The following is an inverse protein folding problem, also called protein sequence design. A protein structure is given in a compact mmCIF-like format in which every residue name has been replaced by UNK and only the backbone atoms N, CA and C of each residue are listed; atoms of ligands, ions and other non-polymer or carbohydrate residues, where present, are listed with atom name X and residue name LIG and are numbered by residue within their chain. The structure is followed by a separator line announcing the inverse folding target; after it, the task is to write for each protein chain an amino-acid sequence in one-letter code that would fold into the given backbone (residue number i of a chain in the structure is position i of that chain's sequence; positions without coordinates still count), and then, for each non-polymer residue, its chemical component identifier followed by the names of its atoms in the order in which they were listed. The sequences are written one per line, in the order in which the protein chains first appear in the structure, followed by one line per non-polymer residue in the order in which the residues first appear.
data_IF_404975251146
#
_entry.id   IF_404975251146
#
_cell.length_a   1.000
_cell.length_b   1.000
_cell.length_c   1.000
_cell.angle_alpha   90.00
_cell.angle_beta   90.00
_cell.angle_gamma   90.00
#
_symmetry.space_group_name_H-M   'P 1'
#
loop_
_entity.id
_entity.type
_entity.pdbx_description
1 polymer ?
#
# COMPACT_ATOMS: atom_id res chain seq x y z
N UNK A 1 22.61 -75.50 -37.56
CA UNK A 1 21.83 -74.58 -37.88
C UNK A 1 21.14 -73.76 -35.89
N UNK A 2 21.71 -72.51 -35.96
CA UNK A 2 21.62 -72.22 -34.92
C UNK A 2 20.77 -70.62 -34.85
N UNK A 3 19.84 -70.83 -35.10
CA UNK A 3 18.78 -69.26 -35.06
C UNK A 3 18.72 -68.41 -33.46
N UNK A 4 19.95 -67.12 -33.95
CA UNK A 4 20.10 -66.49 -32.27
C UNK A 4 18.70 -65.68 -32.83
N UNK A 5 17.71 -65.26 -31.73
CA UNK A 5 16.54 -64.44 -31.21
C UNK A 5 17.12 -63.30 -30.56
N UNK A 6 17.34 -62.46 -31.68
CA UNK A 6 17.83 -61.10 -31.13
C UNK A 6 16.41 -60.19 -30.83
N UNK A 7 16.23 -60.21 -29.35
CA UNK A 7 15.98 -60.00 -28.32
C UNK A 7 15.78 -58.08 -28.10
N UNK A 8 14.39 -57.06 -29.30
CA UNK A 8 15.14 -55.86 -29.32
C UNK A 8 14.28 -55.32 -27.59
N UNK A 9 15.43 -54.92 -26.55
CA UNK A 9 15.33 -53.95 -25.82
C UNK A 9 14.32 -53.24 -25.67
N UNK A 10 13.41 -52.13 -25.97
CA UNK A 10 12.87 -51.16 -26.24
C UNK A 10 12.79 -50.02 -24.72
N UNK A 11 13.99 -49.39 -24.69
CA UNK A 11 14.33 -48.49 -23.60
C UNK A 11 13.07 -47.19 -23.69
N UNK A 12 11.93 -47.21 -23.61
CA UNK A 12 11.30 -45.91 -23.49
C UNK A 12 12.02 -44.80 -22.41
N UNK A 13 12.34 -44.04 -22.90
CA UNK A 13 12.98 -42.95 -22.08
C UNK A 13 11.72 -41.91 -21.68
N UNK A 14 11.54 -41.92 -20.53
CA UNK A 14 10.38 -41.15 -19.95
C UNK A 14 10.89 -39.81 -19.67
N UNK A 15 10.69 -38.81 -20.67
CA UNK A 15 11.10 -37.38 -20.22
C UNK A 15 9.80 -36.94 -19.33
N UNK A 16 10.41 -37.05 -17.96
CA UNK A 16 9.62 -36.26 -17.06
C UNK A 16 9.98 -34.77 -16.96
N UNK A 17 8.82 -33.90 -17.67
CA UNK A 17 8.60 -32.70 -17.69
C UNK A 17 8.03 -32.53 -16.19
N UNK A 18 8.73 -31.99 -15.41
CA UNK A 18 8.63 -31.21 -14.42
C UNK A 18 8.20 -30.29 -14.85
N UNK A 19 7.12 -30.39 -14.72
CA UNK A 19 6.19 -28.37 -14.31
C UNK A 19 6.82 -28.17 -13.30
N UNK A 20 8.07 -27.41 -12.83
CA UNK A 20 8.07 -26.30 -12.62
C UNK A 20 7.29 -25.16 -12.47
N UNK A 21 6.21 -25.36 -11.83
CA UNK A 21 5.59 -23.86 -11.60
C UNK A 21 6.00 -22.72 -10.86
N UNK A 22 6.94 -22.03 -11.54
CA UNK A 22 7.39 -20.61 -11.37
C UNK A 22 6.14 -19.80 -10.37
N UNK A 23 5.58 -20.18 -9.48
CA UNK A 23 4.86 -19.35 -8.47
C UNK A 23 5.60 -17.72 -8.57
N UNK A 24 5.16 -16.64 -8.92
CA UNK A 24 5.64 -15.36 -8.41
C UNK A 24 5.05 -14.89 -7.61
N UNK A 25 6.03 -14.16 -6.89
CA UNK A 25 4.97 -13.62 -5.65
C UNK A 25 4.43 -12.46 -5.88
N UNK A 26 3.00 -11.78 -5.07
CA UNK A 26 2.52 -11.03 -5.46
C UNK A 26 1.92 -9.97 -4.22
N UNK A 27 2.46 -8.97 -4.22
CA UNK A 27 1.66 -7.77 -3.38
C UNK A 27 2.06 -6.47 -3.65
N UNK A 28 1.24 -5.67 -3.18
CA UNK A 28 1.11 -4.05 -3.04
C UNK A 28 0.64 -3.48 -1.65
N UNK A 29 1.38 -1.98 -1.79
CA UNK A 29 1.36 -1.35 -0.88
C UNK A 29 0.11 -0.60 -1.31
N UNK A 30 -0.51 -1.00 0.12
CA UNK A 30 -1.91 -0.13 -0.26
C UNK A 30 -2.77 0.78 1.24
N UNK A 31 -1.56 0.58 1.82
CA UNK A 31 -1.70 2.20 3.23
C UNK A 31 -0.05 2.49 3.52
N UNK A 32 0.25 3.90 2.93
CA UNK A 32 -0.22 4.87 1.73
C UNK A 32 -0.31 4.17 0.86
N UNK A 33 -1.58 3.99 -0.10
CA UNK A 33 -1.48 3.80 -1.73
C UNK A 33 -0.50 4.00 -1.91
N UNK A 34 0.59 3.16 -3.17
CA UNK A 34 0.83 3.26 -3.59
C UNK A 34 0.76 3.77 -4.90
N UNK A 35 1.89 4.56 -5.84
CA UNK A 35 1.26 5.27 -7.40
C UNK A 35 0.65 4.17 -7.80
N UNK A 36 1.17 2.94 -8.14
CA UNK A 36 0.06 1.87 -8.97
C UNK A 36 -1.23 1.43 -8.55
N UNK A 37 -1.21 1.29 -7.27
CA UNK A 37 -2.32 1.36 -6.55
C UNK A 37 -3.32 2.36 -6.14
N UNK A 38 -2.80 3.58 -6.39
CA UNK A 38 -3.92 4.28 -6.18
C UNK A 38 -5.62 4.77 -6.77
N UNK A 39 -5.25 3.82 -7.64
CA UNK A 39 -6.80 4.14 -9.05
C UNK A 39 -7.71 2.90 -7.69
N UNK A 40 -6.97 2.01 -6.84
CA UNK A 40 -8.19 1.49 -6.03
C UNK A 40 -8.36 2.67 -5.28
N UNK A 41 -8.24 3.59 -4.55
CA UNK A 41 -8.55 4.33 -3.52
C UNK A 41 -9.21 5.46 -3.89
N UNK A 42 -9.57 5.31 -5.51
CA UNK A 42 -10.54 6.24 -6.54
C UNK A 42 -9.69 7.97 -6.46
N UNK A 43 -8.32 7.24 -6.71
CA UNK A 43 -7.64 8.69 -7.01
C UNK A 43 -7.23 8.68 -8.67
N UNK A 44 -7.58 9.95 -9.05
CA UNK A 44 -8.10 10.11 -10.57
C UNK A 44 -6.47 9.65 -11.52
N UNK A 45 -5.63 8.63 -10.95
CA UNK A 45 -4.69 8.08 -11.43
C UNK A 45 -4.92 7.03 -12.67
N UNK A 46 -4.21 7.22 -13.16
CA UNK A 46 -4.71 6.02 -15.32
C UNK A 46 -4.60 4.65 -13.64
N UNK A 47 -5.26 3.38 -14.29
CA UNK A 47 -5.21 1.65 -13.27
C UNK A 47 -4.33 1.35 -14.10
N UNK A 48 -3.49 0.62 -12.57
CA UNK A 48 -2.23 -0.38 -13.07
C UNK A 48 -3.14 -2.08 -12.34
N UNK A 49 -3.69 -2.57 -13.34
CA UNK A 49 -4.68 -4.13 -13.03
C UNK A 49 -3.27 -5.06 -12.21
N UNK A 50 -2.07 -4.87 -12.83
CA UNK A 50 -0.99 -4.96 -12.03
C UNK A 50 0.14 -4.69 -11.54
N UNK A 51 -1.03 -3.85 -10.12
CA UNK A 51 -0.13 -3.03 -9.46
C UNK A 51 0.37 -4.17 -8.44
N UNK A 52 0.30 -5.11 -7.99
CA UNK A 52 0.56 -6.30 -7.08
C UNK A 52 2.37 -6.99 -7.99
N UNK A 53 2.19 -6.81 -8.85
CA UNK A 53 3.18 -7.69 -9.86
C UNK A 53 4.79 -6.38 -10.10
N UNK A 54 4.97 -5.60 -9.26
CA UNK A 54 5.73 -4.45 -9.47
C UNK A 54 6.89 -5.09 -9.12
N UNK A 55 7.22 -6.59 -10.02
CA UNK A 55 8.85 -7.35 -9.35
C UNK A 55 10.22 -7.12 -10.21
N UNK A 56 10.89 -5.95 -10.75
CA UNK A 56 11.57 -5.66 -11.37
C UNK A 56 11.88 -6.52 -13.04
N UNK A 57 10.61 -6.19 -13.54
CA UNK A 57 10.40 -7.29 -14.72
C UNK A 57 10.77 -8.53 -14.43
N UNK A 58 10.28 -8.90 -12.81
CA UNK A 58 10.85 -10.62 -12.88
C UNK A 58 12.28 -10.57 -12.61
N UNK A 59 12.09 -11.88 -11.76
CA UNK A 59 13.55 -12.32 -11.41
C UNK A 59 14.86 -12.92 -12.51
N UNK A 60 14.27 -13.59 -13.30
CA UNK A 60 15.34 -14.05 -14.67
C UNK A 60 15.69 -12.45 -14.83
N UNK A 61 14.98 -11.46 -15.57
CA UNK A 61 15.17 -10.14 -15.96
C UNK A 61 15.95 -9.46 -15.00
N UNK A 62 15.92 -9.04 -13.73
CA UNK A 62 16.65 -8.52 -12.46
C UNK A 62 17.94 -9.02 -12.58
N UNK A 63 17.88 -10.58 -12.13
CA UNK A 63 19.32 -11.03 -11.52
C UNK A 63 19.78 -11.40 -12.49
N UNK A 64 19.98 -12.09 -14.26
CA UNK A 64 20.15 -12.99 -14.83
C UNK A 64 21.03 -11.43 -15.96
N UNK A 65 19.87 -10.65 -16.23
CA UNK A 65 20.10 -9.82 -17.39
C UNK A 65 20.42 -8.18 -16.91
N UNK A 66 20.02 -8.11 -15.13
CA UNK A 66 20.03 -6.81 -14.96
C UNK A 66 21.16 -6.64 -14.01
N UNK A 67 21.84 -7.77 -14.10
CA UNK A 67 22.70 -8.05 -12.93
C UNK A 67 21.95 -7.50 -11.23
N UNK A 68 21.33 -7.68 -11.22
CA UNK A 68 20.49 -7.14 -9.99
C UNK A 68 19.78 -6.22 -9.69
N UNK A 69 20.00 -4.91 -10.45
CA UNK A 69 20.01 -4.02 -10.81
C UNK A 69 18.28 -3.26 -11.12
N UNK A 70 17.52 -2.51 -10.31
CA UNK A 70 15.55 -2.71 -10.56
C UNK A 70 15.50 -1.09 -10.29
N UNK A 71 14.03 -0.72 -10.71
CA UNK A 71 13.94 0.83 -10.73
C UNK A 71 13.63 0.97 -9.10
N UNK A 72 13.35 1.76 -8.53
CA UNK A 72 13.08 2.33 -7.13
C UNK A 72 12.05 2.30 -6.50
N UNK A 73 11.02 1.94 -8.05
CA UNK A 73 9.77 2.08 -7.76
C UNK A 73 9.14 0.19 -8.41
N UNK A 74 9.95 -0.64 -8.38
CA UNK A 74 9.92 -2.23 -8.96
C UNK A 74 9.63 -1.81 -10.56
N UNK A 75 9.80 -1.07 -11.12
CA UNK A 75 9.77 -1.22 -12.85
C UNK A 75 10.84 -2.17 -13.19
N UNK A 76 10.93 -2.32 -14.34
CA UNK A 76 12.43 -3.27 -14.69
C UNK A 76 13.68 -1.88 -15.29
N UNK A 77 14.83 -2.45 -15.05
CA UNK A 77 15.72 -1.69 -14.62
C UNK A 77 16.23 -0.85 -16.09
N UNK A 78 16.25 -1.16 -17.44
CA UNK A 78 16.54 -1.16 -18.71
C UNK A 78 15.07 -0.52 -19.82
N UNK A 79 14.13 -0.36 -18.94
CA UNK A 79 12.47 0.17 -19.65
C UNK A 79 12.27 1.28 -19.05
N UNK A 80 11.10 1.85 -19.92
CA UNK A 80 10.35 3.04 -19.24
C UNK A 80 9.96 2.30 -18.04
N UNK A 81 9.97 3.95 -16.93
CA UNK A 81 9.98 3.63 -15.54
C UNK A 81 8.81 4.38 -15.32
N UNK A 82 7.44 3.47 -15.24
CA UNK A 82 6.29 4.36 -15.25
C UNK A 82 5.49 4.53 -13.68
N UNK A 83 6.67 3.95 -12.93
CA UNK A 83 6.11 4.63 -11.49
C UNK A 83 6.92 5.36 -10.47
N UNK A 84 8.41 6.19 -11.47
CA UNK A 84 9.12 7.01 -10.79
C UNK A 84 8.82 8.21 -11.76
N UNK A 85 9.42 9.37 -11.04
CA UNK A 85 8.82 10.44 -11.33
C UNK A 85 9.12 11.31 -12.76
N UNK A 86 7.62 11.37 -13.29
CA UNK A 86 7.71 11.90 -14.74
C UNK A 86 6.80 10.55 -15.45
N UNK A 87 6.93 9.29 -14.98
CA UNK A 87 6.03 8.38 -14.77
C UNK A 87 4.37 8.46 -15.20
N UNK A 88 4.29 7.40 -15.90
CA UNK A 88 2.74 7.58 -16.00
C UNK A 88 1.88 7.50 -15.02
N UNK A 89 2.41 6.40 -13.81
CA UNK A 89 1.73 6.67 -12.13
C UNK A 89 2.13 7.32 -11.28
N UNK A 90 3.09 7.98 -11.90
CA UNK A 90 4.04 9.16 -10.79
C UNK A 90 3.43 10.32 -11.01
N UNK A 91 2.40 10.61 -10.29
CA UNK A 91 1.52 11.90 -10.53
C UNK A 91 1.33 13.23 -9.40
N UNK A 92 2.63 12.99 -8.55
CA UNK A 92 2.89 13.20 -7.58
C UNK A 92 2.22 14.09 -6.35
N UNK A 93 0.76 13.79 -6.55
CA UNK A 93 -0.88 13.34 -5.48
C UNK A 93 -0.43 12.83 -4.27
N UNK A 94 -0.54 13.89 -3.08
CA UNK A 94 0.00 13.34 -1.74
C UNK A 94 -0.93 13.05 -1.47
N UNK A 95 -0.76 11.01 -0.70
CA UNK A 95 -2.03 10.35 -0.55
C UNK A 95 -2.38 10.45 1.25
N UNK A 96 -1.06 10.41 1.54
CA UNK A 96 -1.12 10.40 2.97
C UNK A 96 -0.31 11.63 3.75
N UNK A 97 -1.15 12.67 4.76
CA UNK A 97 0.06 13.35 5.24
C UNK A 97 0.15 13.11 7.37
N UNK A 98 1.13 12.65 7.27
CA UNK A 98 1.97 12.57 8.74
C UNK A 98 2.22 13.69 9.35
N UNK A 99 2.76 13.89 10.89
CA UNK A 99 3.51 14.07 11.30
C UNK A 99 5.33 13.46 11.83
N UNK A 100 6.21 14.73 12.12
CA UNK A 100 7.47 14.18 12.18
C UNK A 100 7.63 13.45 13.79
N UNK A 101 8.08 12.52 13.25
CA UNK A 101 8.48 11.48 14.75
C UNK A 101 7.39 10.67 14.83
N UNK A 102 5.87 11.00 13.98
CA UNK A 102 4.74 9.70 14.17
C UNK A 102 5.09 8.46 14.18
N UNK A 103 4.62 7.89 14.65
CA UNK A 103 4.35 6.34 14.53
C UNK A 103 3.07 5.91 13.76
N UNK A 104 3.39 5.24 12.30
CA UNK A 104 2.42 5.38 11.44
C UNK A 104 2.84 3.66 11.35
N UNK A 105 1.17 3.26 10.58
CA UNK A 105 0.93 2.20 10.67
C UNK A 105 0.94 1.90 9.02
N UNK A 106 1.50 1.37 8.12
CA UNK A 106 1.41 1.27 6.85
C UNK A 106 1.12 -0.30 6.62
N UNK A 107 -0.03 -0.25 5.43
CA UNK A 107 -0.01 -1.64 4.77
C UNK A 107 0.25 -2.35 3.54
N UNK A 108 0.52 -3.61 4.15
CA UNK A 108 0.75 -4.08 2.69
C UNK A 108 -0.36 -5.61 2.28
N UNK A 109 -0.64 -5.25 1.53
CA UNK A 109 -1.69 -6.42 0.63
C UNK A 109 -0.76 -7.71 -0.18
N UNK A 110 -0.36 -8.81 0.48
CA UNK A 110 -0.10 -9.49 -0.20
C UNK A 110 -1.09 -10.91 -0.70
N UNK A 111 -1.17 -11.12 -1.95
CA UNK A 111 -1.77 -11.95 -2.81
C UNK A 111 -1.20 -13.33 -3.05
N UNK A 112 -0.40 -13.33 -3.10
CA UNK A 112 0.48 -14.68 -3.16
C UNK A 112 1.77 -14.30 -2.24
N UNK A 113 2.24 -15.09 -1.41
CA UNK A 113 3.05 -14.84 -0.51
C UNK A 113 4.31 -15.82 -1.09
N UNK A 114 5.69 -14.78 -0.94
CA UNK A 114 6.82 -16.34 -1.25
C UNK A 114 7.67 -15.38 0.21
N UNK A 115 7.41 -15.67 1.25
CA UNK A 115 8.04 -15.69 2.54
C UNK A 115 9.22 -14.09 2.20
N UNK A 116 10.24 -14.22 3.04
CA UNK A 116 11.07 -13.39 2.66
C UNK A 116 10.67 -12.26 3.91
N UNK A 117 11.18 -10.85 3.53
CA UNK A 117 10.98 -9.76 4.73
C UNK A 117 11.07 -8.31 3.60
N UNK A 118 10.23 -7.70 4.51
CA UNK A 118 10.28 -6.24 4.24
C UNK A 118 10.99 -4.91 5.00
N UNK A 119 11.60 -4.09 3.82
CA UNK A 119 12.11 -2.93 4.40
C UNK A 119 10.92 -2.11 3.47
N UNK A 120 11.18 -0.37 4.50
CA UNK A 120 10.74 0.41 4.35
C UNK A 120 11.56 2.23 4.42
N UNK A 121 11.33 2.50 2.98
CA UNK A 121 12.75 3.77 3.01
C UNK A 121 11.30 4.80 2.53
N UNK A 122 12.30 5.96 3.13
CA UNK A 122 11.49 7.56 2.91
C UNK A 122 12.90 8.68 2.32
N UNK A 123 12.47 9.03 0.99
CA UNK A 123 13.37 9.94 0.50
C UNK A 123 12.64 10.66 0.59
N UNK A 124 12.68 12.22 1.42
CA UNK A 124 12.86 13.57 1.56
C UNK A 124 12.98 13.96 0.38
N UNK A 125 11.88 13.93 -0.88
CA UNK A 125 12.03 14.67 -2.24
C UNK A 125 11.81 16.23 -2.43
N UNK A 126 10.84 16.69 -2.44
CA UNK A 126 9.83 17.93 -2.14
C UNK A 126 9.72 18.36 -3.17
N UNK A 127 10.17 17.78 -4.35
CA UNK A 127 9.67 17.92 -6.08
C UNK A 127 9.23 16.44 -6.89
N UNK A 128 8.03 16.69 -7.05
CA UNK A 128 7.11 15.76 -8.02
C UNK A 128 7.64 14.96 -8.94
N UNK A 129 8.71 16.21 -9.80
CA UNK A 129 8.69 15.66 -11.00
C UNK A 129 10.53 15.37 -10.79
N UNK A 130 10.67 15.35 -9.80
CA UNK A 130 12.20 15.18 -9.82
C UNK A 130 12.40 13.55 -9.12
N UNK A 131 13.02 12.66 -9.81
CA UNK A 131 13.54 11.33 -9.35
C UNK A 131 13.96 11.54 -8.48
N UNK A 132 13.48 10.49 -7.42
CA UNK A 132 14.48 10.03 -5.68
C UNK A 132 15.39 9.08 -6.29
N UNK A 133 16.56 8.98 -5.64
CA UNK A 133 17.99 8.20 -5.57
C UNK A 133 17.70 7.39 -4.72
N UNK A 134 18.95 6.40 -4.91
CA UNK A 134 19.49 4.99 -4.14
C UNK A 134 20.08 5.47 -2.65
N UNK A 135 20.75 6.52 -2.78
CA UNK A 135 21.04 7.48 -1.12
C UNK A 135 20.38 7.76 -0.56
N UNK A 136 19.62 8.76 -1.29
CA UNK A 136 18.88 8.95 -0.55
C UNK A 136 17.50 8.77 0.08
N UNK A 137 17.31 6.56 -0.35
CA UNK A 137 16.74 5.98 0.37
C UNK A 137 17.15 5.16 1.66
N UNK A 138 18.69 4.59 0.93
CA UNK A 138 19.63 4.61 1.88
C UNK A 138 20.03 4.78 3.39
N UNK A 139 19.79 6.30 3.37
CA UNK A 139 20.28 7.70 4.47
C UNK A 139 19.00 7.35 4.94
N UNK A 140 17.62 6.56 4.69
CA UNK A 140 16.23 6.74 5.40
C UNK A 140 16.14 5.61 5.33
N UNK A 141 16.49 4.82 5.83
CA UNK A 141 15.75 3.34 6.03
C UNK A 141 14.71 3.44 7.59
N UNK A 142 14.07 3.14 7.59
CA UNK A 142 12.54 3.27 8.52
C UNK A 142 12.81 2.08 9.63
N UNK A 143 12.43 2.18 10.85
CA UNK A 143 12.71 1.46 12.26
C UNK A 143 11.18 1.48 12.38
N UNK A 144 10.82 -0.19 12.38
CA UNK A 144 9.51 -0.76 13.23
C UNK A 144 9.56 -0.25 14.89
N UNK A 145 8.64 -0.50 15.31
CA UNK A 145 8.19 -0.31 16.88
C UNK A 145 9.11 -0.95 17.69
N UNK A 146 9.25 -2.27 17.29
CA UNK A 146 10.47 -3.11 17.68
C UNK A 146 12.06 -2.99 17.71
N UNK A 147 11.78 -1.56 17.04
CA UNK A 147 13.65 -1.41 16.71
C UNK A 147 13.83 -2.62 15.02
N UNK A 148 13.17 -3.42 15.25
CA UNK A 148 14.05 -4.25 13.92
C UNK A 148 13.40 -3.30 12.42
N UNK A 149 14.63 -3.38 11.74
CA UNK A 149 14.18 -2.70 9.66
C UNK A 149 13.88 -3.62 8.96
N UNK A 150 13.74 -4.95 9.17
CA UNK A 150 13.06 -6.15 8.24
C UNK A 150 11.94 -6.41 9.40
N UNK A 151 10.89 -6.72 8.10
CA UNK A 151 9.89 -7.16 8.81
C UNK A 151 9.76 -8.58 8.19
N UNK A 152 9.78 -9.64 9.02
CA UNK A 152 9.83 -11.33 8.54
C UNK A 152 8.12 -11.48 8.06
N UNK A 153 8.17 -11.92 6.74
CA UNK A 153 6.87 -12.03 6.35
C UNK A 153 5.87 -13.25 6.75
N UNK A 154 6.88 -14.51 7.14
CA UNK A 154 6.63 -15.77 7.02
C UNK A 154 5.28 -16.41 6.02
N UNK A 155 4.83 -16.76 6.46
CA UNK A 155 3.39 -17.81 5.63
C UNK A 155 2.02 -16.67 5.78
N UNK A 156 2.46 -15.12 5.97
CA UNK A 156 0.83 -14.38 5.77
C UNK A 156 1.16 -14.25 4.56
N UNK A 157 -0.75 -13.75 4.39
CA UNK A 157 -1.10 -13.50 2.95
C UNK A 157 -2.46 -12.59 3.64
N UNK A 158 -2.90 -11.48 2.19
CA UNK A 158 -3.69 -10.77 2.79
C UNK A 158 -3.19 -9.34 3.60
N UNK A 159 -3.80 -8.58 4.23
CA UNK A 159 -3.40 -7.69 4.87
C UNK A 159 -2.34 -7.66 5.72
N UNK A 160 -1.32 -7.00 5.39
CA UNK A 160 0.02 -7.33 6.63
C UNK A 160 0.05 -5.67 7.30
N UNK A 161 -0.25 -5.30 8.81
CA UNK A 161 -0.13 -4.04 9.30
C UNK A 161 1.43 -4.02 9.36
N UNK A 162 2.13 -3.15 9.59
CA UNK A 162 3.49 -3.25 9.93
C UNK A 162 3.53 -1.41 10.60
N UNK A 163 3.82 -1.16 12.36
CA UNK A 163 4.16 0.44 12.91
C UNK A 163 5.48 0.21 12.78
N UNK A 164 5.64 1.60 12.19
CA UNK A 164 6.83 2.50 11.68
C UNK A 164 7.84 3.69 12.28
N UNK A 165 8.36 3.87 12.62
CA UNK A 165 8.61 5.17 13.65
C UNK A 165 9.04 6.38 12.11
N UNK A 166 8.43 7.36 12.04
CA UNK A 166 9.36 8.34 11.09
C UNK A 166 10.24 9.14 11.76
N UNK A 167 11.00 9.67 11.36
CA UNK A 167 12.43 10.69 11.91
C UNK A 167 12.06 11.39 12.11
N UNK A 168 12.11 11.72 13.82
CA UNK A 168 11.42 13.22 14.58
C UNK A 168 11.86 14.87 14.06
N UNK A 169 13.02 14.74 12.94
CA UNK A 169 13.26 16.20 12.54
C UNK A 169 13.13 16.44 11.11
N UNK A 170 12.53 15.11 10.51
CA UNK A 170 12.20 15.02 9.55
C UNK A 170 10.84 15.67 8.56
N UNK A 171 10.93 16.98 7.82
CA UNK A 171 10.09 17.30 7.29
C UNK A 171 9.70 17.11 5.72
N UNK A 172 8.85 17.30 4.91
CA UNK A 172 8.98 17.11 3.19
C UNK A 172 7.43 17.46 2.96
N UNK A 173 7.59 18.57 2.04
CA UNK A 173 6.07 18.78 0.79
C UNK A 173 5.74 17.81 0.29
N UNK A 174 6.70 16.92 -0.26
CA UNK A 174 6.51 15.38 -0.94
C UNK A 174 7.72 14.54 -0.59
N UNK A 175 7.67 13.70 0.10
CA UNK A 175 8.02 12.31 0.54
C UNK A 175 7.80 11.15 -0.44
N UNK A 176 8.75 10.67 -1.25
CA UNK A 176 8.41 8.83 -1.55
C UNK A 176 8.75 7.77 -0.34
N UNK A 177 7.76 7.65 0.14
CA UNK A 177 7.43 5.87 1.04
C UNK A 177 7.75 5.13 0.36
N UNK A 178 8.63 4.21 0.13
CA UNK A 178 9.32 2.93 -0.95
C UNK A 178 9.16 1.82 0.31
N UNK A 179 8.23 0.89 -0.10
CA UNK A 179 7.80 -0.27 0.31
C UNK A 179 8.92 -1.26 -0.79
N UNK A 180 9.95 -2.09 0.07
CA UNK A 180 10.72 -3.39 -0.94
C UNK A 180 9.71 -4.23 0.39
N UNK A 181 10.18 -5.14 -0.72
CA UNK A 181 9.54 -6.84 -0.29
C UNK A 181 11.27 -7.79 -0.99
N UNK A 182 11.75 -8.23 -0.17
CA UNK A 182 12.74 -9.17 -0.60
C UNK A 182 12.56 -10.95 -0.04
N UNK A 183 11.70 -11.13 -1.43
CA UNK A 183 11.30 -12.68 -1.50
C UNK A 183 12.44 -13.84 -0.36
N UNK A 184 11.93 -14.75 -0.35
CA UNK A 184 12.68 -15.86 0.54
C UNK A 184 12.29 -17.23 0.29
N UNK A 185 11.74 -17.52 -1.29
CA UNK A 185 11.33 -18.81 -1.27
C UNK A 185 12.51 -19.80 -2.09
N UNK A 186 13.65 -18.94 -3.04
CA UNK A 186 14.59 -19.57 -3.77
C UNK A 186 15.66 -19.97 -3.05
N UNK A 187 16.15 -20.84 -3.35
CA UNK A 187 17.65 -21.76 -2.71
C UNK A 187 18.47 -20.63 -3.49
N UNK A 188 19.55 -20.63 -2.86
CA UNK A 188 20.98 -19.57 -2.98
C UNK A 188 21.98 -20.02 -2.42
N UNK A 189 22.90 -19.03 -2.19
CA UNK A 189 23.98 -19.08 -1.31
C UNK A 189 24.31 -17.58 -0.79
N UNK A 190 24.75 -17.82 0.36
CA UNK A 190 25.06 -16.38 1.09
C UNK A 190 26.30 -16.96 1.93
N UNK A 191 27.50 -16.15 1.49
CA UNK A 191 28.63 -16.29 2.51
C UNK A 191 29.46 -17.83 2.53
N UNK A 192 29.03 -18.63 1.49
CA UNK A 192 29.21 -19.69 1.10
C UNK A 192 28.36 -21.01 1.79
N UNK A 193 27.69 -20.66 2.34
CA UNK A 193 26.33 -21.37 2.85
C UNK A 193 24.83 -21.43 2.17
N UNK A 194 24.43 -22.50 1.50
CA UNK A 194 23.58 -22.64 0.83
C UNK A 194 22.47 -22.78 1.86
N UNK A 195 21.18 -21.99 1.38
CA UNK A 195 20.06 -22.05 1.75
C UNK A 195 18.98 -21.36 1.20
N UNK A 196 17.41 -21.97 1.36
CA UNK A 196 16.12 -21.07 0.99
C UNK A 196 16.25 -19.87 1.57
N UNK A 197 16.19 -18.50 0.87
CA UNK A 197 15.58 -17.16 0.90
C UNK A 197 17.62 -16.81 0.87
N UNK A 198 18.32 -17.33 0.85
CA UNK A 198 19.47 -16.82 0.42
C UNK A 198 20.17 -16.63 -1.05
N UNK A 199 21.13 -15.65 -1.02
CA UNK A 199 21.55 -15.15 -2.37
C UNK A 199 20.23 -14.47 -3.07
N UNK A 200 20.40 -14.62 -4.46
CA UNK A 200 19.58 -13.92 -5.35
C UNK A 200 17.83 -14.25 -5.10
N UNK A 201 16.84 -13.44 -4.40
CA UNK A 201 15.59 -13.48 -4.72
C UNK A 201 14.58 -12.83 -5.27
N UNK A 202 13.72 -12.94 -5.92
CA UNK A 202 12.26 -11.57 -6.51
C UNK A 202 12.56 -10.74 -5.91
N UNK A 203 12.18 -9.61 -6.16
CA UNK A 203 11.91 -8.40 -5.51
C UNK A 203 10.78 -7.69 -5.62
N UNK A 204 10.12 -7.25 -4.73
CA UNK A 204 8.96 -5.94 -5.56
C UNK A 204 9.23 -4.92 -4.78
N UNK A 205 8.55 -4.20 -5.54
CA UNK A 205 8.10 -2.58 -4.26
C UNK A 205 6.85 -1.88 -4.59
N UNK A 206 6.41 -0.52 -4.13
CA UNK A 206 5.95 -0.02 -3.83
C UNK A 206 6.69 1.71 -3.85
N UNK A 207 5.77 2.29 -4.62
CA UNK A 207 6.38 3.82 -3.88
C UNK A 207 5.19 4.60 -3.58
N UNK A 208 4.91 4.98 -2.45
CA UNK A 208 3.82 6.52 -2.25
C UNK A 208 4.27 7.80 -1.79
N UNK A 209 3.51 8.94 -2.44
CA UNK A 209 4.01 10.25 -2.65
C UNK A 209 2.92 10.43 -1.51
N UNK A 210 3.98 11.11 -0.05
CA UNK A 210 3.26 11.30 1.37
C UNK A 210 3.91 13.11 1.89
N UNK A 211 3.16 13.17 2.45
CA UNK A 211 4.22 14.48 3.45
C UNK A 211 4.17 14.53 4.87
N UNK A 212 5.47 15.34 5.28
CA UNK A 212 5.39 14.87 6.55
C UNK A 212 5.79 16.63 6.99
N UNK A 213 5.09 16.80 8.36
CA UNK A 213 5.47 18.34 8.71
C UNK A 213 4.69 18.58 10.09
N UNK A 214 4.57 19.54 10.43
CA UNK A 214 3.41 20.04 11.90
C UNK A 214 2.11 20.00 11.97
N UNK A 215 1.43 19.61 10.65
CA UNK A 215 0.01 19.70 9.95
C UNK A 215 -0.39 18.60 10.61
N UNK A 216 -1.90 18.67 10.73
CA UNK A 216 -2.77 17.48 10.99
C UNK A 216 -2.66 16.45 10.62
N UNK A 217 -2.30 14.94 11.19
CA UNK A 217 -2.09 13.61 10.03
C UNK A 217 -3.57 13.11 9.36
N UNK A 218 -3.36 13.17 8.39
CA UNK A 218 -4.64 12.51 7.84
C UNK A 218 -5.30 10.85 7.98
N UNK A 219 -6.47 11.17 8.52
CA UNK A 219 -6.84 10.18 9.39
C UNK A 219 -7.05 8.95 8.72
N UNK A 220 -7.08 7.62 9.52
CA UNK A 220 -6.63 6.47 8.42
C UNK A 220 -8.16 6.73 7.45
N UNK A 221 -7.99 5.76 6.04
CA UNK A 221 -8.69 5.91 5.26
C UNK A 221 -9.52 4.66 5.97
N UNK A 222 -11.11 4.58 5.52
CA UNK A 222 -11.74 3.46 5.93
C UNK A 222 -11.70 2.85 4.63
N UNK A 223 -11.31 1.82 4.86
CA UNK A 223 -12.02 0.83 3.59
C UNK A 223 -13.19 0.65 3.43
N UNK A 224 -13.66 1.31 1.43
CA UNK A 224 -14.88 1.23 1.49
C UNK A 224 -15.33 -0.02 1.21
N UNK A 225 -14.93 -1.20 1.64
CA UNK A 225 -15.06 -2.58 1.62
C UNK A 225 -13.51 -3.21 2.79
N UNK A 226 -14.12 -3.16 4.18
CA UNK A 226 -13.35 -4.49 5.05
C UNK A 226 -13.58 -5.64 4.47
N UNK A 227 -12.16 -6.56 4.20
CA UNK A 227 -12.56 -7.92 3.99
C UNK A 227 -12.38 -8.06 5.40
N UNK A 228 -13.17 -9.18 5.46
CA UNK A 228 -13.83 -9.41 6.81
C UNK A 228 -12.28 -10.23 7.24
N UNK A 229 -11.78 -10.14 8.50
CA UNK A 229 -10.68 -9.62 9.53
C UNK A 229 -10.92 -11.48 9.82
N UNK A 230 -10.21 -12.39 9.48
CA UNK A 230 -10.15 -13.50 10.00
C UNK A 230 -9.61 -13.70 11.09
N UNK A 231 -10.41 -13.25 12.52
CA UNK A 231 -9.81 -13.43 13.53
C UNK A 231 -10.81 -14.55 14.14
N UNK A 232 -10.11 -15.54 14.35
CA UNK A 232 -10.85 -16.53 15.65
C UNK A 232 -10.68 -15.99 17.12
N UNK A 233 -12.27 -15.70 17.48
CA UNK A 233 -12.20 -16.47 19.19
C UNK A 233 -13.69 -15.95 19.62
N UNK A 234 -14.80 -16.36 19.96
CA UNK A 234 -16.59 -16.38 19.99
C UNK A 234 -16.22 -15.90 21.42
N UNK A 235 -16.13 -14.70 22.13
CA UNK A 235 -16.73 -14.55 23.72
C UNK A 235 -18.17 -14.30 23.70
N UNK A 236 -18.68 -14.84 24.25
CA UNK A 236 -20.59 -15.07 23.93
C UNK A 236 -20.51 -14.03 24.62
N UNK A 237 -21.53 -12.94 24.60
CA UNK A 237 -22.34 -11.90 26.04
C UNK A 237 -23.43 -13.07 26.65
N UNK A 238 -23.55 -13.46 27.97
CA UNK A 238 -24.72 -13.57 28.48
C UNK A 238 -25.90 -12.40 28.45
N UNK A 239 -26.90 -13.41 27.72
CA UNK A 239 -28.12 -12.92 27.76
C UNK A 239 -28.88 -13.31 29.27
N UNK A 240 -29.07 -12.59 29.88
CA UNK A 240 -30.12 -12.37 31.37
C UNK A 240 -31.25 -11.74 30.44
N UNK A 241 -32.37 -12.94 30.38
CA UNK A 241 -34.06 -12.25 30.09
C UNK A 241 -34.21 -11.80 31.82
N UNK A 242 -35.67 -10.94 31.31
CA UNK A 242 -36.33 -10.92 31.78
C UNK A 242 -37.81 -9.87 31.23
N UNK A 243 -38.43 -10.12 30.20
CA UNK A 243 -40.24 -10.52 30.48
C UNK A 243 -40.80 -8.91 31.01
N UNK A 244 -41.81 -9.06 29.91
CA UNK A 244 -43.36 -8.26 30.98
C UNK A 244 -43.50 -6.95 30.40
N UNK A 245 -44.35 -6.60 29.27
CA UNK A 245 -46.26 -6.42 29.73
C UNK A 245 -46.62 -4.63 29.35
N UNK A 246 -47.21 -5.09 28.63
CA UNK A 246 -48.38 -4.13 28.41
C UNK A 246 -48.27 -3.05 27.39
N UNK A 247 -49.74 -3.03 26.89
CA UNK A 247 -50.04 -1.57 25.95
C UNK A 247 -50.50 -1.02 26.62
N UNK A 248 -50.47 0.41 26.16
CA UNK A 248 -51.75 1.50 26.17
C UNK A 248 -51.13 2.48 25.01
N UNK A 249 -52.39 2.45 24.23
CA UNK A 249 -52.46 3.73 23.25
C UNK A 249 -53.02 5.29 24.47
N UNK A 250 -52.39 6.22 24.21
CA UNK A 250 -52.88 7.51 24.09
C UNK A 250 -52.51 9.03 23.48
N UNK A 251 -53.33 9.53 22.97
CA UNK A 251 -53.33 10.63 22.11
C UNK A 251 -53.41 12.04 23.14
N UNK A 252 -52.19 12.48 22.53
CA UNK A 252 -52.68 14.48 22.74
C UNK A 252 -52.23 15.35 22.06
N UNK A 253 -52.66 16.35 22.00
CA UNK A 253 -52.53 17.55 21.11
C UNK A 253 -52.12 18.61 21.82
N UNK A 254 -51.33 19.18 20.90
CA UNK A 254 -50.90 20.70 21.21
C UNK A 254 -49.45 21.21 20.55
N UNK A 255 -49.28 22.05 19.79
CA UNK A 255 -49.48 23.40 19.18
C UNK A 255 -48.97 24.49 19.88
N UNK A 256 -48.40 25.09 19.34
CA UNK A 256 -47.15 26.34 20.07
C UNK A 256 -45.94 26.62 19.21
N UNK A 257 -46.39 27.85 18.13
CA UNK A 257 -45.41 29.12 18.12
C UNK A 257 -44.28 29.03 17.58
N UNK A 258 -44.29 29.75 16.59
CA UNK A 258 -42.91 30.39 15.37
C UNK A 258 -42.31 31.08 15.98
N UNK A 259 -40.85 31.00 15.45
CA UNK A 259 -40.00 32.49 15.54
C UNK A 259 -39.11 32.19 14.24
N UNK A 260 -39.54 33.16 13.51
CA UNK A 260 -38.38 33.21 12.85
C UNK A 260 -37.83 34.36 12.85
N UNK A 261 -35.93 33.92 12.18
CA UNK A 261 -35.56 34.81 12.39
C UNK A 261 -33.88 34.77 11.29
N UNK A 262 -34.52 35.66 10.27
CA UNK A 262 -32.85 35.88 8.76
C UNK A 262 -32.23 36.43 9.72
N UNK A 263 -31.23 35.70 9.81
CA UNK A 263 -29.52 36.51 9.53
C UNK A 263 -28.81 35.93 8.19
N UNK A 264 -28.68 36.27 7.02
CA UNK A 264 -27.82 36.00 6.35
C UNK A 264 -26.77 36.72 6.61
N UNK A 265 -25.87 36.29 7.18
CA UNK A 265 -24.21 36.49 6.86
C UNK A 265 -23.72 36.16 5.31
N UNK A 266 -24.04 36.55 4.54
CA UNK A 266 -23.34 36.36 3.40
C UNK A 266 -21.81 36.97 2.94
N UNK A 267 -20.87 36.13 3.77
CA UNK A 267 -19.62 36.23 3.50
C UNK A 267 -19.29 35.84 2.11
N UNK A 268 -19.36 36.91 0.92
CA UNK A 268 -18.39 36.68 -0.32
C UNK A 268 -17.61 36.78 0.06
N UNK A 269 -16.72 35.74 0.34
CA UNK A 269 -14.96 35.80 0.77
C UNK A 269 -14.45 34.22 -0.30
N UNK A 270 -13.10 34.30 -0.92
CA UNK A 270 -12.70 33.11 -0.81
C UNK A 270 -12.78 31.70 -1.77
N UNK A 271 -12.77 31.79 -3.13
CA UNK A 271 -12.05 30.63 -3.83
C UNK A 271 -11.42 29.68 -2.99
N UNK A 272 -11.95 28.77 -2.36
CA UNK A 272 -10.68 27.63 -1.58
C UNK A 272 -11.29 26.12 -1.72
N UNK A 273 -10.03 25.48 -1.68
CA UNK A 273 -10.11 23.96 -1.38
C UNK A 273 -10.74 23.31 -0.08
N UNK A 274 -11.88 23.05 0.14
CA UNK A 274 -12.01 22.31 1.45
C UNK A 274 -12.44 21.00 1.63
N UNK A 275 -12.10 20.25 2.38
CA UNK A 275 -13.00 19.00 2.71
C UNK A 275 -14.52 19.08 2.79
N UNK A 276 -15.06 18.02 1.78
CA UNK A 276 -16.90 18.12 1.99
C UNK A 276 -16.77 16.76 2.54
N UNK A 277 -19.02 16.73 2.83
CA UNK A 277 -19.00 15.03 3.09
C UNK A 277 -18.94 14.83 4.93
N UNK A 278 -18.17 13.38 4.49
CA UNK A 278 -18.02 12.66 5.29
C UNK A 278 -16.25 13.44 6.10
N UNK A 279 -15.70 13.78 5.15
CA UNK A 279 -14.49 14.05 4.86
C UNK A 279 -14.33 15.39 5.91
N UNK A 280 -15.51 16.47 5.54
CA UNK A 280 -15.40 17.80 6.23
C UNK A 280 -15.01 17.96 8.21
N UNK A 281 -15.60 16.80 8.58
CA UNK A 281 -15.36 16.65 10.12
C UNK A 281 -14.26 16.19 10.64
N UNK A 282 -13.36 15.54 9.60
CA UNK A 282 -12.25 14.90 9.57
C UNK A 282 -10.79 15.55 9.81
N UNK A 283 -10.09 15.54 11.21
CA UNK A 283 -9.07 16.29 11.15
C UNK A 283 -8.02 16.49 9.70
N UNK A 284 -7.52 17.54 9.49
CA UNK A 284 -6.26 17.42 8.59
C UNK A 284 -7.29 17.23 6.95
N UNK A 285 -8.11 16.83 6.74
CA UNK A 285 -8.63 16.64 5.44
C UNK A 285 -9.16 17.84 4.79
N UNK A 286 -9.26 18.64 5.51
CA UNK A 286 -9.16 20.82 4.97
C UNK A 286 -7.70 20.87 4.19
N UNK A 287 -6.80 20.82 4.98
CA UNK A 287 -5.44 20.80 4.60
C UNK A 287 -5.19 20.20 3.80
N UNK A 288 -5.13 18.66 3.58
CA UNK A 288 -4.91 17.63 2.58
C UNK A 288 -5.94 18.40 1.38
N UNK A 289 -6.91 18.74 1.13
CA UNK A 289 -7.50 19.06 -0.31
C UNK A 289 -7.32 20.19 -0.63
N UNK A 290 -6.70 21.43 0.18
CA UNK A 290 -5.72 22.75 0.16
C UNK A 290 -4.73 22.11 -0.16
N UNK A 291 -4.13 21.34 0.01
CA UNK A 291 -2.38 20.76 -0.64
C UNK A 291 -2.85 20.02 -1.91
N UNK A 292 -3.35 19.49 -2.10
CA UNK A 292 -3.78 18.69 -3.52
C UNK A 292 -4.31 19.47 -4.29
N UNK A 293 -5.20 20.40 -4.45
CA UNK A 293 -5.93 21.55 -5.16
C UNK A 293 -5.25 22.51 -5.60
N UNK A 294 -3.77 22.68 -5.29
CA UNK A 294 -2.73 23.65 -5.35
C UNK A 294 -1.83 22.70 -6.23
N UNK A 295 -1.74 21.74 -6.25
CA UNK A 295 -1.26 20.55 -7.44
C UNK A 295 -1.97 20.28 -8.67
N UNK A 296 -3.85 20.63 -8.57
CA UNK A 296 -4.34 20.50 -9.12
C UNK A 296 -5.46 19.20 -9.23
N UNK A 297 -5.17 18.72 -8.18
CA UNK A 297 -6.11 17.16 -7.64
C UNK A 297 -7.01 18.22 -6.93
N UNK A 298 -8.63 18.06 -7.19
CA UNK A 298 -9.45 17.89 -6.58
C UNK A 298 -10.63 17.11 -6.76
N UNK A 299 -10.77 16.12 -5.63
CA UNK A 299 -11.48 14.82 -5.86
C UNK A 299 -13.09 14.90 -5.41
N UNK A 300 -14.28 15.18 -6.00
CA UNK A 300 -15.26 15.29 -5.27
C UNK A 300 -16.03 15.16 -4.43
N UNK A 301 -15.80 13.39 -4.39
CA UNK A 301 -15.73 12.75 -3.08
C UNK A 301 -15.54 13.48 -1.73
N UNK A 302 -14.18 13.97 -1.87
CA UNK A 302 -13.53 14.27 -0.22
C UNK A 302 -13.55 16.06 -0.15
N UNK A 303 -13.53 17.06 -1.45
CA UNK A 303 -12.64 18.24 -1.41
C UNK A 303 -14.04 18.44 -2.11
N UNK A 304 -14.49 20.32 -1.96
CA UNK A 304 -15.08 20.99 -2.76
C UNK A 304 -14.01 22.15 -3.20
N UNK A 305 -13.89 22.42 -4.57
CA UNK A 305 -12.76 23.77 -4.83
C UNK A 305 -13.74 24.22 -6.17
N UNK A 306 -13.12 25.90 -5.82
CA UNK A 306 -14.33 26.73 -6.15
C UNK A 306 -13.12 28.15 -6.63
#
# INVERSE_FOLDING_TARGET
MTGQRLRYVVGGVIVVYTLVAVCTGHGRLVDPPSRSSMFRFEFPTPANYDDNGLNCGGFGHQWDRMGGRCGLCGDPYDSSRPNEAGGRYAKGIIVKNYRKGQTINVRVQITANHKGWFEFHLCPNNDPTQRITQECLDSNLLTMTNGGTRFNLGTRKGNVNIALKLPQDLTCSQCVLQWKWNAGNNWGTENGRGCIGCGRQEQFYGCADVSIGDGEPSTPWRDSNPEPETGNEAVRPRVRQNDRGSRTRYRGTGRGGSTQTRGRVANRAGRGCHAVGVWATKSGMNAWCVANCAGGYCPPSHCTCS
#
